data_IF_021788373582
#
_entry.id   IF_021788373582
#
_cell.length_a   1.000
_cell.length_b   1.000
_cell.length_c   1.000
_cell.angle_alpha   90.00
_cell.angle_beta   90.00
_cell.angle_gamma   90.00
#
_symmetry.space_group_name_H-M   'P 1'
#
loop_
_entity.id
_entity.type
_entity.pdbx_description
1 polymer ?
#
# COMPACT_ATOMS: atom_id res chain seq x y z
N UNK A 1 2.03 23.31 -23.43
CA UNK A 1 1.01 23.16 -22.87
C UNK A 1 0.59 22.04 -21.83
N UNK A 2 0.33 22.95 -20.59
CA UNK A 2 0.13 21.52 -19.50
C UNK A 2 -1.70 21.20 -19.68
N UNK A 3 -1.91 19.97 -20.20
CA UNK A 3 -3.02 19.75 -19.93
C UNK A 3 -3.14 19.34 -18.02
N UNK A 4 -3.97 20.20 -17.74
CA UNK A 4 -4.86 19.97 -16.56
C UNK A 4 -6.33 19.78 -17.10
N UNK A 5 -6.52 18.91 -16.17
CA UNK A 5 -8.11 18.18 -16.19
C UNK A 5 -8.80 19.39 -15.80
N UNK A 6 -10.46 19.29 -16.46
CA UNK A 6 -10.99 20.38 -15.48
C UNK A 6 -11.35 20.46 -13.95
N UNK A 7 -10.79 19.40 -13.23
CA UNK A 7 -10.57 19.51 -11.66
C UNK A 7 -9.39 20.05 -11.47
N UNK A 8 -8.13 20.74 -12.52
CA UNK A 8 -7.36 20.66 -12.17
C UNK A 8 -6.02 20.16 -11.65
N UNK A 9 -6.40 18.82 -12.33
CA UNK A 9 -4.90 17.85 -11.69
C UNK A 9 -4.18 17.55 -12.86
N UNK A 10 -2.77 17.31 -12.77
CA UNK A 10 -1.76 16.96 -13.84
C UNK A 10 -2.39 15.90 -14.76
N UNK A 11 -2.23 16.15 -15.64
CA UNK A 11 -2.24 14.50 -16.86
C UNK A 11 -1.39 14.00 -17.24
N UNK A 12 -1.25 12.35 -16.72
CA UNK A 12 0.20 11.65 -17.63
C UNK A 12 -0.16 11.74 -19.09
N UNK A 13 0.69 12.43 -19.55
CA UNK A 13 0.70 11.96 -21.51
C UNK A 13 0.80 10.68 -21.65
N UNK A 14 2.44 10.32 -21.09
CA UNK A 14 3.29 9.51 -21.52
C UNK A 14 2.76 8.10 -20.90
N UNK A 15 2.41 6.74 -21.66
CA UNK A 15 1.95 5.56 -20.64
C UNK A 15 3.33 4.69 -20.57
N UNK A 16 4.63 5.07 -20.84
CA UNK A 16 5.87 4.11 -21.63
C UNK A 16 6.42 3.47 -19.91
N UNK A 17 6.48 4.83 -18.75
CA UNK A 17 7.51 4.44 -18.01
C UNK A 17 6.51 4.21 -16.61
N UNK A 18 6.65 2.49 -16.16
CA UNK A 18 5.97 2.25 -15.14
C UNK A 18 6.09 3.16 -13.82
N UNK A 19 7.34 3.33 -13.78
CA UNK A 19 7.70 4.22 -12.18
C UNK A 19 6.83 5.51 -12.02
N UNK A 20 6.92 6.15 -13.32
CA UNK A 20 6.29 7.27 -13.55
C UNK A 20 4.46 7.35 -13.70
N UNK A 21 3.83 6.25 -14.00
CA UNK A 21 2.97 5.80 -13.68
C UNK A 21 2.41 5.47 -12.63
N UNK A 22 3.72 4.46 -11.59
CA UNK A 22 3.16 4.12 -10.12
C UNK A 22 2.76 5.86 -9.21
N UNK A 23 4.16 6.34 -9.73
CA UNK A 23 4.33 7.69 -9.05
C UNK A 23 2.63 9.01 -9.57
N UNK A 24 2.05 8.64 -10.20
CA UNK A 24 0.90 9.30 -10.67
C UNK A 24 -0.03 8.94 -10.46
N UNK A 25 -0.81 7.12 -9.82
CA UNK A 25 -1.49 6.82 -9.28
C UNK A 25 -1.39 7.11 -7.88
N UNK A 26 -0.03 7.05 -7.15
CA UNK A 26 0.29 7.70 -5.53
C UNK A 26 -0.11 8.90 -5.45
N UNK A 27 0.02 10.02 -6.81
CA UNK A 27 -0.55 11.49 -6.81
C UNK A 27 -1.89 12.17 -6.43
N UNK A 28 -2.88 10.90 -7.36
CA UNK A 28 -4.46 10.66 -8.18
C UNK A 28 -4.70 10.44 -6.62
N UNK A 29 -4.38 9.27 -5.69
CA UNK A 29 -5.05 9.01 -4.57
C UNK A 29 -4.31 10.15 -3.20
N UNK A 30 -3.40 10.65 -3.20
CA UNK A 30 -2.74 11.90 -2.67
C UNK A 30 -4.10 13.19 -2.59
N UNK A 31 -4.06 13.41 -3.93
CA UNK A 31 -5.48 14.67 -4.09
C UNK A 31 -6.70 14.41 -4.08
N UNK A 32 -7.38 13.24 -3.97
CA UNK A 32 -8.78 12.86 -3.73
C UNK A 32 -8.77 13.03 -2.05
N UNK A 33 -7.66 12.15 -1.38
CA UNK A 33 -8.01 12.52 0.04
C UNK A 33 -7.58 13.81 0.63
N UNK A 34 -6.63 14.74 -0.07
CA UNK A 34 -6.46 16.26 0.07
C UNK A 34 -7.48 17.05 0.23
N UNK A 35 -7.85 17.50 1.18
CA UNK A 35 -9.37 18.76 1.18
C UNK A 35 -8.70 20.15 0.79
N UNK A 36 -7.72 20.12 1.06
CA UNK A 36 -6.83 21.65 1.38
C UNK A 36 -6.57 21.87 0.03
N UNK A 37 -6.71 23.16 -0.24
CA UNK A 37 -6.14 23.89 -1.51
C UNK A 37 -4.97 23.95 -1.73
N UNK A 38 -4.38 24.43 -0.73
CA UNK A 38 -2.65 24.82 -0.90
C UNK A 38 -1.96 23.41 -1.31
N UNK A 39 -2.67 22.50 0.08
CA UNK A 39 -1.91 20.86 -0.07
C UNK A 39 -1.66 20.66 -1.69
N UNK A 40 -3.28 20.74 -2.02
CA UNK A 40 -3.39 20.78 -3.91
C UNK A 40 -2.62 20.80 -4.70
N UNK A 41 -1.93 22.08 -4.51
CA UNK A 41 -1.32 23.29 -5.49
C UNK A 41 0.20 22.68 -5.43
N UNK A 42 0.83 22.25 -4.19
CA UNK A 42 1.74 21.38 -3.67
C UNK A 42 2.27 20.37 -4.29
N UNK A 43 0.79 19.54 -4.47
CA UNK A 43 1.22 18.11 -4.67
C UNK A 43 1.04 18.41 -6.81
N UNK A 44 0.29 19.03 -7.25
CA UNK A 44 0.94 19.37 -8.58
C UNK A 44 2.34 19.74 -9.08
N UNK A 45 2.44 21.13 -8.17
CA UNK A 45 3.97 21.11 -8.22
C UNK A 45 4.97 20.15 -7.93
N UNK A 46 5.11 19.10 -6.91
CA UNK A 46 5.59 17.97 -6.90
C UNK A 46 5.61 17.33 -8.29
N UNK A 47 4.09 16.63 -9.01
CA UNK A 47 4.15 15.78 -9.93
C UNK A 47 5.19 16.66 -10.80
N UNK A 48 4.60 17.83 -11.34
CA UNK A 48 5.49 18.67 -12.43
C UNK A 48 6.88 18.32 -12.24
N UNK A 49 7.56 18.62 -11.10
CA UNK A 49 9.30 18.80 -11.12
C UNK A 49 9.55 17.10 -11.14
N UNK A 50 8.93 15.90 -10.78
CA UNK A 50 8.82 14.58 -11.26
C UNK A 50 9.04 14.69 -12.66
N UNK A 51 7.83 15.06 -13.15
CA UNK A 51 8.08 14.83 -14.83
C UNK A 51 8.87 15.79 -15.35
N UNK A 52 9.61 16.56 -15.40
CA UNK A 52 10.84 17.45 -15.75
C UNK A 52 12.16 16.92 -14.75
N UNK A 53 12.41 15.80 -14.50
CA UNK A 53 13.08 15.54 -13.44
C UNK A 53 14.42 15.92 -12.96
N UNK A 54 13.03 17.27 -12.29
CA UNK A 54 14.27 18.14 -11.00
C UNK A 54 13.88 17.00 -9.96
N UNK A 55 13.49 16.60 -9.20
CA UNK A 55 13.04 15.46 -8.16
C UNK A 55 13.50 14.05 -8.56
N UNK A 56 13.88 13.40 -7.57
CA UNK A 56 14.02 11.66 -8.15
C UNK A 56 12.33 11.45 -7.43
N UNK A 57 12.18 10.11 -7.72
CA UNK A 57 11.14 9.50 -6.98
C UNK A 57 11.39 9.13 -5.29
N UNK A 58 12.38 8.98 -4.77
CA UNK A 58 12.04 8.71 -3.51
C UNK A 58 12.05 10.18 -2.74
N UNK A 59 12.50 11.37 -3.67
CA UNK A 59 12.11 12.47 -2.72
C UNK A 59 10.51 13.03 -3.01
N UNK A 60 10.03 12.38 -4.66
CA UNK A 60 8.67 12.25 -4.05
C UNK A 60 8.25 11.42 -3.51
N UNK A 61 8.24 10.10 -3.21
CA UNK A 61 7.78 9.71 -2.55
C UNK A 61 7.39 9.76 -0.75
N UNK A 62 8.63 10.33 -0.64
CA UNK A 62 8.92 10.81 0.91
C UNK A 62 7.82 12.45 1.34
N UNK A 63 7.87 13.05 0.10
CA UNK A 63 6.78 13.87 -0.11
C UNK A 63 5.67 13.86 0.25
N UNK A 64 5.22 12.82 -0.54
CA UNK A 64 3.49 12.43 -0.75
C UNK A 64 2.78 11.87 0.41
N UNK A 65 4.13 10.90 1.11
CA UNK A 65 3.55 9.91 2.46
C UNK A 65 3.02 10.52 3.31
N UNK A 66 3.14 11.89 3.50
CA UNK A 66 2.17 12.70 4.53
C UNK A 66 0.84 13.14 3.82
N UNK A 67 0.56 13.23 3.05
CA UNK A 67 -0.94 13.34 2.05
C UNK A 67 -1.72 11.65 2.19
N UNK A 68 -0.47 10.84 1.80
CA UNK A 68 -1.59 9.44 1.64
C UNK A 68 -1.92 9.02 2.75
N UNK A 69 -2.12 9.44 3.84
CA UNK A 69 -2.03 8.79 5.15
C UNK A 69 -2.23 7.30 5.22
N UNK A 70 -0.65 6.59 4.55
CA UNK A 70 -1.01 5.10 4.88
C UNK A 70 -0.77 4.63 6.41
N UNK A 71 -2.02 4.23 7.12
CA UNK A 71 -2.33 4.18 8.15
C UNK A 71 -1.04 3.37 8.60
N UNK A 72 -0.26 3.85 9.04
CA UNK A 72 1.12 3.13 9.86
C UNK A 72 0.74 1.78 10.32
N UNK A 73 -0.48 1.85 11.18
CA UNK A 73 -1.09 0.78 12.12
C UNK A 73 -1.08 -0.13 10.91
N UNK A 74 -2.03 -0.23 9.70
CA UNK A 74 -1.97 -0.98 8.83
C UNK A 74 -0.51 -1.75 7.98
N UNK A 75 0.31 -1.12 8.34
CA UNK A 75 1.65 -1.97 8.19
C UNK A 75 2.40 -2.51 9.05
N UNK A 76 1.96 -1.80 10.27
CA UNK A 76 2.54 -3.17 11.75
C UNK A 76 1.67 -4.34 11.67
N UNK A 77 0.43 -4.21 11.20
CA UNK A 77 -0.94 -5.59 11.36
C UNK A 77 0.18 -6.65 10.29
N UNK A 78 0.79 -7.18 11.21
CA UNK A 78 1.66 -8.33 11.08
C UNK A 78 0.23 -9.22 11.17
N UNK A 79 -0.70 -9.86 10.32
CA UNK A 79 -1.07 -10.98 10.44
C UNK A 79 -1.16 -12.21 11.39
N UNK A 80 -1.07 -12.47 12.65
CA UNK A 80 -0.66 -14.01 13.47
C UNK A 80 -1.45 -14.72 12.53
N UNK A 81 -0.03 -15.11 11.58
CA UNK A 81 -0.21 -16.71 11.19
C UNK A 81 -0.33 -17.40 12.16
N UNK A 82 -1.20 -18.11 12.83
CA UNK A 82 -1.17 -18.90 13.99
C UNK A 82 -1.15 -20.33 12.76
N UNK A 83 0.02 -20.88 12.87
CA UNK A 83 0.15 -22.79 12.51
C UNK A 83 0.09 -23.18 13.61
N UNK A 84 -0.86 -24.60 13.28
CA UNK A 84 -1.24 -25.44 14.03
C UNK A 84 0.12 -26.33 14.43
N UNK A 85 0.34 -26.54 16.20
CA UNK A 85 1.84 -27.29 15.85
C UNK A 85 1.34 -28.78 16.00
N UNK A 86 2.70 -29.49 15.29
CA UNK A 86 3.06 -30.98 14.55
C UNK A 86 2.84 -31.56 16.26
N UNK A 87 3.14 -31.24 17.26
CA UNK A 87 2.73 -32.18 18.51
C UNK A 87 1.80 -32.00 18.90
N UNK A 88 1.27 -31.14 18.65
CA UNK A 88 -0.29 -30.95 19.47
C UNK A 88 -1.08 -32.35 18.47
N UNK A 89 -0.90 -32.28 16.87
CA UNK A 89 -1.54 -33.40 16.14
C UNK A 89 -1.06 -34.60 16.43
N UNK A 90 0.08 -34.93 16.50
CA UNK A 90 0.62 -36.34 17.59
C UNK A 90 -0.04 -36.58 18.55
N UNK A 91 -0.04 -35.87 19.77
CA UNK A 91 -0.34 -35.93 20.61
C UNK A 91 -2.06 -36.01 20.47
N UNK A 92 -2.93 -35.66 19.91
CA UNK A 92 -4.18 -35.91 19.56
C UNK A 92 -4.51 -37.04 18.74
N UNK A 93 -3.32 -37.32 17.93
CA UNK A 93 -3.84 -38.73 17.26
C UNK A 93 -3.04 -40.26 18.26
N UNK A 94 -2.72 -40.31 19.38
CA UNK A 94 -2.07 -40.73 20.46
C UNK A 94 -2.86 -41.30 21.08
N UNK A 95 -4.07 -40.26 21.65
CA UNK A 95 -5.33 -39.59 22.44
C UNK A 95 -6.41 -40.51 21.66
N UNK A 96 -6.58 -40.44 20.00
CA UNK A 96 -7.45 -41.58 19.95
C UNK A 96 -7.08 -42.58 19.47
N UNK A 97 -6.15 -42.86 19.34
CA UNK A 97 -5.64 -44.07 19.03
C UNK A 97 -6.10 -45.07 20.41
N UNK A 98 -5.51 -44.88 21.65
CA UNK A 98 -5.97 -45.23 23.15
C UNK A 98 -7.15 -45.27 23.31
N UNK A 99 -7.76 -44.42 22.84
CA UNK A 99 -9.49 -44.56 23.13
C UNK A 99 -10.11 -45.62 22.06
N UNK A 100 -10.01 -45.69 20.96
CA UNK A 100 -10.40 -46.67 20.04
C UNK A 100 -9.76 -47.95 20.88
N UNK A 101 -8.10 -48.24 21.16
CA UNK A 101 -8.07 -49.63 22.02
C UNK A 101 -9.04 -49.74 23.19
N UNK A 102 -9.21 -49.35 23.98
CA UNK A 102 -9.85 -49.04 25.19
C UNK A 102 -11.79 -49.02 25.23
N UNK A 103 -11.85 -48.51 23.95
CA UNK A 103 -13.19 -48.88 23.33
C UNK A 103 -14.00 -50.19 23.03
N UNK A 104 -12.93 -50.98 22.28
CA UNK A 104 -12.89 -52.06 21.83
C UNK A 104 -12.78 -53.52 22.81
N UNK A 105 -12.81 -53.20 23.79
CA UNK A 105 -12.49 -53.98 25.19
C UNK A 105 -13.92 -53.93 26.03
#
# INVERSE_FOLDING_TARGET
MEETDPEGRVVLKDSSNFQLKAAYLAYLEAYDKTTDQEAKRYLNQIMIDLQYNRINYETFYRNINKFRQIDSAQCQSKSDIRSSSKSEWRAKMERMEREKRHRRK
#
